data_IF_448592259696
#
_entry.id   IF_448592259696
#
_cell.length_a   1.000
_cell.length_b   1.000
_cell.length_c   1.000
_cell.angle_alpha   90.00
_cell.angle_beta   90.00
_cell.angle_gamma   90.00
#
_symmetry.space_group_name_H-M   'P 1'
#
loop_
_entity.id
_entity.type
_entity.pdbx_description
1 polymer ?
#
# COMPACT_ATOMS: atom_id res chain seq x y z
N UNK A 1 52.19 14.56 -22.83
CA UNK A 1 51.62 13.98 -21.90
C UNK A 1 50.11 14.77 -22.34
N UNK A 2 49.25 14.08 -23.02
CA UNK A 2 48.11 14.67 -24.11
C UNK A 2 46.85 14.21 -23.30
N UNK A 3 46.70 15.10 -22.30
CA UNK A 3 45.13 14.73 -21.56
C UNK A 3 43.96 14.60 -22.58
N UNK A 4 43.52 13.48 -22.40
CA UNK A 4 42.40 13.22 -23.38
C UNK A 4 41.22 13.67 -22.31
N UNK A 5 40.59 14.62 -22.79
CA UNK A 5 39.10 15.15 -22.56
C UNK A 5 38.19 13.89 -22.93
N UNK A 6 37.93 13.24 -21.82
CA UNK A 6 36.95 12.36 -21.77
C UNK A 6 36.01 13.16 -22.34
N UNK A 7 35.07 13.42 -23.40
CA UNK A 7 33.81 14.00 -23.60
C UNK A 7 32.89 13.07 -23.67
N UNK A 8 32.31 13.17 -22.42
CA UNK A 8 31.48 12.36 -21.99
C UNK A 8 30.07 12.42 -22.57
N UNK A 9 29.87 11.89 -23.70
CA UNK A 9 29.05 11.15 -24.18
C UNK A 9 27.38 11.70 -23.73
N UNK A 10 26.97 13.37 -24.48
CA UNK A 10 25.29 13.56 -24.09
C UNK A 10 24.12 12.55 -23.76
N UNK A 11 24.69 11.33 -24.63
CA UNK A 11 23.41 10.04 -24.67
C UNK A 11 24.04 9.75 -23.79
N UNK A 12 25.11 8.54 -23.09
CA UNK A 12 25.37 8.48 -21.80
C UNK A 12 24.32 9.38 -20.50
N UNK A 13 24.58 10.37 -20.93
CA UNK A 13 24.19 11.36 -19.64
C UNK A 13 22.12 11.40 -19.67
N UNK A 14 21.87 11.32 -20.92
CA UNK A 14 20.47 11.39 -21.21
C UNK A 14 19.95 9.36 -20.91
N UNK A 15 20.35 8.75 -20.68
CA UNK A 15 20.35 7.47 -20.86
C UNK A 15 20.01 7.43 -19.25
N UNK A 16 21.30 7.78 -18.61
CA UNK A 16 21.47 7.47 -17.01
C UNK A 16 20.25 8.51 -16.54
N UNK A 17 20.04 9.72 -17.31
CA UNK A 17 18.91 10.53 -16.34
C UNK A 17 17.44 9.75 -16.80
N UNK A 18 17.33 9.14 -17.83
CA UNK A 18 16.00 8.16 -17.92
C UNK A 18 15.88 6.95 -16.77
N UNK A 19 17.03 6.70 -16.77
CA UNK A 19 16.82 5.38 -16.06
C UNK A 19 16.30 5.96 -14.40
N UNK A 20 16.97 6.99 -14.00
CA UNK A 20 16.77 7.49 -12.75
C UNK A 20 15.53 7.95 -13.00
N UNK A 21 14.68 8.96 -13.63
CA UNK A 21 13.20 8.61 -13.86
C UNK A 21 12.42 8.01 -13.60
N UNK A 22 13.15 6.74 -14.68
CA UNK A 22 11.73 5.36 -13.98
C UNK A 22 12.11 5.18 -13.01
N UNK A 23 12.89 5.87 -11.75
CA UNK A 23 12.71 4.93 -10.88
C UNK A 23 12.27 5.83 -9.85
N UNK A 24 11.77 6.66 -9.99
CA UNK A 24 11.02 8.10 -9.28
C UNK A 24 9.47 7.47 -8.94
N UNK A 25 8.86 6.60 -10.13
CA UNK A 25 7.69 5.86 -9.69
C UNK A 25 7.76 4.90 -8.20
N UNK A 26 6.74 4.72 -8.09
CA UNK A 26 6.69 4.02 -6.50
C UNK A 26 6.27 2.55 -7.28
N UNK A 27 7.56 1.55 -7.35
CA UNK A 27 7.84 0.42 -7.76
C UNK A 27 6.73 -0.34 -7.60
N UNK A 28 5.39 -0.75 -6.41
CA UNK A 28 4.34 -1.34 -6.07
C UNK A 28 3.24 -0.72 -7.52
N UNK A 29 3.56 0.29 -7.27
CA UNK A 29 2.14 0.74 -8.05
C UNK A 29 2.43 1.63 -9.29
N UNK A 30 3.40 1.28 -9.96
CA UNK A 30 3.97 1.72 -10.92
C UNK A 30 2.87 2.21 -12.11
N UNK A 31 2.68 0.27 -12.23
CA UNK A 31 1.42 0.16 -13.90
C UNK A 31 0.03 0.83 -13.21
N UNK A 32 -0.20 1.62 -12.47
CA UNK A 32 -1.18 2.41 -12.01
C UNK A 32 -0.90 3.78 -12.47
N UNK A 33 0.52 4.57 -12.45
CA UNK A 33 0.37 5.29 -12.68
C UNK A 33 0.66 5.98 -14.22
N UNK A 34 1.36 4.57 -14.07
CA UNK A 34 1.80 4.91 -15.84
C UNK A 34 -0.23 4.45 -16.92
N UNK A 35 -0.49 3.80 -16.33
CA UNK A 35 -2.19 3.61 -17.05
C UNK A 35 -2.73 5.08 -16.61
N UNK A 36 -3.22 5.81 -15.47
CA UNK A 36 -3.24 7.02 -15.68
C UNK A 36 -3.08 7.90 -16.08
N UNK A 37 -1.42 8.24 -16.47
CA UNK A 37 -0.86 8.73 -17.54
C UNK A 37 -1.50 8.77 -18.82
N UNK A 38 -1.13 7.24 -19.42
CA UNK A 38 -1.86 6.37 -20.80
C UNK A 38 -3.40 7.56 -20.99
N UNK A 39 -4.43 7.10 -20.10
CA UNK A 39 -5.79 7.76 -20.18
C UNK A 39 -5.60 8.90 -19.77
N UNK A 40 -4.60 10.09 -19.57
CA UNK A 40 -4.84 11.22 -19.79
C UNK A 40 -4.26 11.89 -20.83
N UNK A 41 -3.20 11.10 -21.90
CA UNK A 41 -2.90 11.55 -23.07
C UNK A 41 -4.27 10.85 -24.19
N UNK A 42 -4.32 9.59 -24.43
CA UNK A 42 -5.82 9.67 -24.48
C UNK A 42 -6.85 10.58 -24.52
N UNK A 43 -7.58 11.14 -23.46
CA UNK A 43 -8.15 12.29 -23.38
C UNK A 43 -7.70 13.45 -24.33
N UNK A 44 -6.48 13.93 -24.01
CA UNK A 44 -6.00 15.07 -24.62
C UNK A 44 -6.07 14.90 -25.99
N UNK A 45 -5.21 13.48 -26.94
CA UNK A 45 -5.63 13.29 -28.32
C UNK A 45 -7.14 13.24 -28.45
N UNK A 46 -8.07 12.81 -28.00
CA UNK A 46 -9.78 13.03 -28.37
C UNK A 46 -10.41 14.27 -28.28
N UNK A 47 -9.05 14.93 -27.27
CA UNK A 47 -10.19 16.59 -27.87
C UNK A 47 -8.94 17.46 -28.37
N UNK A 48 -7.97 16.64 -29.44
CA UNK A 48 -6.97 17.29 -29.83
C UNK A 48 -6.05 18.62 -29.38
N UNK A 49 -5.64 18.28 -28.11
CA UNK A 49 -5.01 18.79 -27.33
C UNK A 49 -3.55 19.00 -27.50
N UNK A 50 -2.78 20.03 -28.05
CA UNK A 50 -1.59 20.09 -28.24
C UNK A 50 -0.26 20.14 -27.24
N UNK A 51 -0.97 21.00 -26.16
CA UNK A 51 -0.01 21.58 -25.43
C UNK A 51 -0.64 21.77 -23.71
N UNK A 52 0.20 21.20 -23.22
CA UNK A 52 -0.76 20.88 -21.77
C UNK A 52 -0.07 21.74 -20.77
N UNK A 53 -1.46 22.96 -20.49
CA UNK A 53 -1.57 23.81 -19.32
C UNK A 53 -2.11 23.31 -17.78
N UNK A 54 -2.15 24.47 -17.95
CA UNK A 54 -3.44 24.38 -16.10
C UNK A 54 -4.77 24.72 -16.72
N UNK A 55 -5.30 25.05 -17.70
CA UNK A 55 -6.71 25.22 -18.72
C UNK A 55 -7.01 23.91 -18.93
N UNK A 56 -6.15 23.50 -19.54
CA UNK A 56 -5.95 21.60 -19.96
C UNK A 56 -6.32 21.16 -19.02
N UNK A 57 -5.72 20.73 -18.21
CA UNK A 57 -6.01 20.57 -16.53
C UNK A 57 -7.37 20.56 -16.09
N UNK A 58 -7.41 21.70 -15.92
CA UNK A 58 -8.45 22.25 -14.83
C UNK A 58 -10.06 21.46 -15.67
N UNK A 59 -9.90 21.85 -17.33
CA UNK A 59 -11.05 21.14 -17.72
C UNK A 59 -10.69 19.50 -17.84
N UNK A 60 -9.63 18.44 -17.51
CA UNK A 60 -9.65 17.29 -17.19
C UNK A 60 -9.70 16.80 -16.44
N UNK A 61 -9.44 17.73 -14.91
CA UNK A 61 -10.12 17.11 -13.90
C UNK A 61 -11.49 17.65 -13.58
N UNK A 62 -12.15 18.62 -14.27
CA UNK A 62 -14.04 18.96 -14.24
C UNK A 62 -14.54 17.39 -15.05
N UNK A 63 -13.97 16.98 -16.10
CA UNK A 63 -14.75 15.88 -16.70
C UNK A 63 -14.59 14.90 -15.88
N UNK A 64 -13.43 14.63 -15.25
CA UNK A 64 -12.78 13.61 -14.25
C UNK A 64 -13.78 13.98 -12.88
N UNK A 65 -14.03 14.65 -12.49
CA UNK A 65 -14.89 14.86 -11.24
C UNK A 65 -16.77 14.45 -11.12
N UNK A 66 -16.70 14.53 -13.19
CA UNK A 66 -18.36 13.54 -13.17
C UNK A 66 -18.22 12.42 -13.38
N UNK A 67 -17.17 11.68 -13.55
CA UNK A 67 -16.87 10.80 -14.05
C UNK A 67 -16.35 9.57 -12.66
N UNK A 68 -15.99 10.79 -11.69
CA UNK A 68 -15.40 9.64 -10.41
C UNK A 68 -16.37 9.82 -9.23
N UNK A 69 -16.43 8.91 -8.44
CA UNK A 69 -17.46 8.52 -6.90
C UNK A 69 -16.88 9.62 -5.60
N UNK A 70 -15.27 9.84 -5.77
CA UNK A 70 -14.70 10.05 -5.05
C UNK A 70 -13.51 11.44 -4.70
N UNK A 71 -13.96 12.01 -4.22
CA UNK A 71 -12.70 13.45 -3.93
C UNK A 71 -11.28 12.83 -4.05
N UNK A 72 -11.32 12.15 -2.80
CA UNK A 72 -10.42 11.52 -3.03
C UNK A 72 -9.44 10.69 -4.18
N UNK A 73 -10.11 10.14 -5.22
CA UNK A 73 -10.10 9.92 -6.69
C UNK A 73 -9.03 10.56 -7.19
N UNK A 74 -9.78 11.91 -7.01
CA UNK A 74 -9.63 13.18 -7.86
C UNK A 74 -7.96 13.41 -7.48
N UNK A 75 -7.75 13.61 -6.16
CA UNK A 75 -6.62 13.79 -5.56
C UNK A 75 -5.28 12.69 -5.83
N UNK A 76 -5.78 11.24 -6.03
CA UNK A 76 -5.01 10.50 -6.05
C UNK A 76 -4.66 10.27 -7.64
N UNK A 77 -5.33 10.84 -8.54
CA UNK A 77 -5.14 11.07 -9.69
C UNK A 77 -4.41 12.40 -10.01
N UNK A 78 -4.63 13.35 -9.47
CA UNK A 78 -3.48 14.22 -9.43
C UNK A 78 -2.30 14.12 -8.94
N UNK A 79 -1.84 13.07 -7.92
CA UNK A 79 -0.82 12.76 -7.33
C UNK A 79 -0.28 11.84 -8.28
N UNK A 80 -0.97 11.22 -9.34
CA UNK A 80 -0.12 10.05 -10.39
C UNK A 80 0.37 10.96 -11.90
N UNK A 81 -0.32 11.97 -11.86
CA UNK A 81 -0.66 12.87 -12.65
C UNK A 81 1.06 13.94 -12.59
N UNK A 82 0.50 14.27 -11.91
CA UNK A 82 2.19 15.24 -10.96
C UNK A 82 3.49 14.57 -11.40
N UNK A 83 3.53 13.61 -10.56
CA UNK A 83 4.58 13.09 -11.01
C UNK A 83 4.88 12.21 -12.13
N UNK A 84 3.96 12.12 -12.79
CA UNK A 84 4.14 11.17 -14.57
C UNK A 84 4.62 12.29 -15.53
N UNK A 85 3.66 14.03 -15.26
CA UNK A 85 4.14 14.80 -16.26
C UNK A 85 5.20 15.22 -16.07
N UNK A 86 6.18 15.42 -14.76
CA UNK A 86 7.15 15.92 -14.01
C UNK A 86 8.06 15.13 -14.77
N UNK A 87 7.64 13.51 -15.00
CA UNK A 87 9.23 12.78 -14.89
C UNK A 87 9.04 12.13 -17.00
N UNK A 88 7.82 12.75 -17.65
CA UNK A 88 7.93 12.01 -18.95
C UNK A 88 8.08 14.24 -19.80
N UNK A 89 7.46 14.53 -19.07
CA UNK A 89 6.75 16.10 -20.22
C UNK A 89 7.93 17.09 -19.33
N UNK A 90 8.72 16.85 -18.44
CA UNK A 90 9.51 17.80 -17.77
C UNK A 90 8.28 19.31 -17.11
N UNK A 91 7.05 18.81 -16.69
CA UNK A 91 6.04 19.21 -16.74
C UNK A 91 5.52 19.85 -14.84
N UNK A 92 6.14 20.50 -14.54
CA UNK A 92 5.54 20.72 -12.65
C UNK A 92 4.12 21.41 -12.63
N UNK A 93 3.43 20.06 -12.12
CA UNK A 93 1.91 21.19 -12.21
C UNK A 93 1.61 20.94 -10.51
N UNK A 94 2.20 21.27 -9.84
CA UNK A 94 2.07 21.50 -8.34
C UNK A 94 2.29 23.06 -8.39
N UNK A 95 2.94 23.76 -9.64
CA UNK A 95 2.57 25.31 -9.67
C UNK A 95 0.99 25.50 -10.23
N UNK A 96 0.24 24.73 -10.67
CA UNK A 96 -1.12 25.19 -11.21
C UNK A 96 -1.86 25.14 -9.88
N UNK A 97 -2.23 26.55 -9.41
CA UNK A 97 -2.89 26.83 -8.18
C UNK A 97 -4.46 26.94 -8.74
N UNK A 98 -4.94 26.82 -9.47
CA UNK A 98 -6.43 26.62 -9.91
C UNK A 98 -6.74 25.24 -9.90
N UNK A 99 -5.78 24.36 -10.54
CA UNK A 99 -6.41 23.12 -10.39
C UNK A 99 -6.36 22.61 -9.23
N UNK A 100 -5.71 22.91 -8.15
CA UNK A 100 -5.44 22.80 -6.86
C UNK A 100 -6.49 23.08 -6.07
N UNK A 101 -6.76 24.39 -6.43
CA UNK A 101 -7.79 24.98 -5.50
C UNK A 101 -9.06 24.55 -5.99
N UNK A 102 -9.87 23.98 -7.42
CA UNK A 102 -10.27 23.40 -8.15
C UNK A 102 -10.75 21.84 -7.07
N UNK A 103 -9.77 21.40 -6.71
CA UNK A 103 -10.01 19.78 -5.85
C UNK A 103 -10.07 20.06 -4.50
N UNK A 104 -9.49 20.99 -4.11
CA UNK A 104 -9.62 21.49 -2.71
C UNK A 104 -11.35 21.66 -2.53
N UNK A 105 -11.88 21.69 -3.16
CA UNK A 105 -13.30 22.71 -3.17
C UNK A 105 -14.15 21.35 -3.57
N UNK A 106 -13.88 20.56 -4.17
CA UNK A 106 -14.69 19.50 -4.56
C UNK A 106 -14.24 18.53 -3.35
N UNK A 107 -13.35 18.62 -2.47
CA UNK A 107 -13.41 17.78 -1.22
C UNK A 107 -14.24 18.46 0.08
N UNK A 108 -14.78 19.14 -0.28
CA UNK A 108 -15.44 20.36 1.06
C UNK A 108 -16.35 19.25 1.49
N UNK A 109 -16.61 19.20 2.34
CA UNK A 109 -17.89 18.50 2.84
C UNK A 109 -17.63 17.26 2.91
N UNK A 110 -16.12 16.53 2.39
CA UNK A 110 -16.20 15.07 2.05
C UNK A 110 -15.85 14.19 3.33
N UNK A 111 -16.97 13.61 3.20
CA UNK A 111 -16.72 12.19 4.35
C UNK A 111 -16.15 11.05 4.31
N UNK A 112 -14.91 10.35 3.86
CA UNK A 112 -14.16 9.02 3.66
C UNK A 112 -15.25 8.22 4.14
N UNK A 113 -15.43 7.39 3.50
CA UNK A 113 -15.80 6.03 4.09
C UNK A 113 -14.69 5.22 5.16
N UNK A 114 -15.34 4.93 6.13
CA UNK A 114 -14.59 4.17 6.72
C UNK A 114 -15.05 2.86 6.30
N UNK A 115 -13.92 1.93 6.86
CA UNK A 115 -14.43 0.33 7.46
C UNK A 115 -15.29 0.09 8.77
N UNK A 116 -15.95 -0.65 8.80
CA UNK A 116 -17.12 -1.15 10.10
C UNK A 116 -15.77 -1.41 11.07
N UNK A 117 -15.98 -1.10 12.28
CA UNK A 117 -14.87 -1.48 13.42
C UNK A 117 -15.34 -2.55 14.53
N UNK A 118 -15.16 -3.66 15.05
CA UNK A 118 -15.19 -4.90 15.71
C UNK A 118 -15.24 -4.20 16.91
N UNK A 119 -16.33 -4.92 17.95
CA UNK A 119 -16.17 -4.17 19.43
C UNK A 119 -15.20 -5.44 20.14
N UNK A 120 -15.08 -5.27 21.05
CA UNK A 120 -14.35 -6.09 21.94
C UNK A 120 -15.13 -6.89 21.94
N UNK A 121 -16.60 -7.47 22.55
CA UNK A 121 -17.45 -7.92 22.26
C UNK A 121 -17.05 -9.37 21.25
N UNK A 122 -17.52 -8.92 20.06
CA UNK A 122 -17.74 -9.10 18.75
C UNK A 122 -16.89 -10.31 18.25
N UNK A 123 -15.24 -9.37 18.83
CA UNK A 123 -14.37 -10.23 18.80
C UNK A 123 -13.94 -11.31 19.39
N UNK A 124 -13.97 -11.18 20.98
CA UNK A 124 -13.78 -12.11 22.17
C UNK A 124 -15.17 -13.48 21.25
N UNK A 125 -16.15 -13.33 21.09
CA UNK A 125 -17.31 -13.88 20.57
C UNK A 125 -16.84 -14.68 19.35
N UNK A 126 -16.32 -14.48 18.40
CA UNK A 126 -15.57 -15.10 17.23
C UNK A 126 -14.61 -15.75 17.76
N UNK A 127 -13.58 -15.69 18.79
CA UNK A 127 -12.48 -16.28 18.87
C UNK A 127 -12.83 -17.15 20.27
N UNK A 128 -13.96 -17.19 20.84
CA UNK A 128 -14.81 -18.65 21.71
C UNK A 128 -15.24 -19.28 20.88
N UNK A 129 -16.64 -19.05 20.41
CA UNK A 129 -17.27 -19.35 19.49
C UNK A 129 -17.18 -19.92 18.13
N UNK A 130 -16.86 -19.70 17.64
CA UNK A 130 -16.44 -19.96 15.70
C UNK A 130 -15.45 -21.25 16.25
N UNK A 131 -15.91 -22.15 15.30
CA UNK A 131 -15.34 -23.30 15.24
C UNK A 131 -14.14 -23.28 14.69
N UNK A 132 -13.23 -23.79 15.73
CA UNK A 132 -11.47 -24.11 15.12
C UNK A 132 -11.58 -24.42 13.57
N UNK A 133 -12.12 -25.84 13.73
CA UNK A 133 -11.66 -26.57 11.79
C UNK A 133 -12.32 -25.95 10.94
N UNK A 134 -13.10 -24.92 11.34
CA UNK A 134 -13.54 -23.48 9.92
C UNK A 134 -12.29 -22.17 10.25
N UNK A 135 -12.55 -21.81 11.31
CA UNK A 135 -11.95 -20.75 11.52
C UNK A 135 -10.56 -20.14 12.54
N UNK A 136 -9.59 -21.38 12.35
CA UNK A 136 -8.39 -21.37 13.52
C UNK A 136 -7.41 -20.31 12.88
N UNK A 137 -6.85 -20.05 11.19
CA UNK A 137 -6.52 -19.69 10.80
C UNK A 137 -6.95 -18.15 10.75
N UNK A 138 -8.14 -17.79 10.64
CA UNK A 138 -9.01 -16.65 10.79
C UNK A 138 -8.66 -16.13 12.30
N UNK A 139 -8.67 -16.51 13.23
CA UNK A 139 -8.77 -16.34 14.30
C UNK A 139 -7.14 -15.95 14.83
N UNK A 140 -6.27 -17.01 14.40
CA UNK A 140 -4.92 -16.50 14.01
C UNK A 140 -4.43 -15.18 13.85
N UNK A 141 -5.15 -15.08 12.21
CA UNK A 141 -4.79 -13.71 12.07
C UNK A 141 -5.76 -12.57 13.05
N UNK A 142 -6.97 -12.59 13.51
CA UNK A 142 -7.79 -11.89 14.10
C UNK A 142 -6.23 -11.53 15.61
N UNK A 143 -5.94 -12.44 16.11
CA UNK A 143 -5.31 -12.54 17.12
C UNK A 143 -4.27 -11.23 16.94
N UNK A 144 -3.39 -11.82 15.58
CA UNK A 144 -2.01 -11.44 15.61
C UNK A 144 -2.46 -9.52 15.00
N UNK A 145 -3.30 -9.45 14.34
CA UNK A 145 -4.03 -8.34 13.62
C UNK A 145 -3.83 -7.39 14.70
N UNK A 146 -4.88 -7.59 15.97
CA UNK A 146 -5.35 -6.83 17.00
C UNK A 146 -4.37 -6.39 17.78
N UNK A 147 -3.14 -7.73 18.10
CA UNK A 147 -2.04 -7.70 19.28
C UNK A 147 -1.44 -6.79 18.95
N UNK A 148 -1.12 -6.92 17.22
CA UNK A 148 0.14 -6.08 16.90
C UNK A 148 -0.11 -4.69 16.56
N UNK A 149 -1.71 -4.25 16.06
CA UNK A 149 -2.29 -3.54 15.43
C UNK A 149 -1.47 -3.94 13.74
N UNK A 150 -1.33 -5.13 13.36
CA UNK A 150 -0.84 -5.06 12.14
C UNK A 150 -1.75 -4.85 11.08
N UNK A 151 -0.55 -4.64 9.69
CA UNK A 151 -1.47 -4.11 8.30
C UNK A 151 -1.25 -5.09 8.05
N UNK A 152 -2.27 -5.84 6.58
CA UNK A 152 -2.84 -6.61 5.92
C UNK A 152 -1.45 -7.47 5.19
N UNK A 153 -1.01 -6.18 4.83
CA UNK A 153 0.55 -6.70 4.46
C UNK A 153 1.87 -7.17 4.69
N UNK A 154 1.99 -6.91 6.55
CA UNK A 154 2.90 -7.12 7.31
C UNK A 154 2.35 -8.30 7.94
N UNK A 155 0.70 -9.09 8.19
CA UNK A 155 -0.04 -10.05 7.91
C UNK A 155 0.83 -11.18 7.52
N UNK A 156 0.78 -10.79 5.95
CA UNK A 156 0.88 -11.70 4.93
C UNK A 156 2.05 -12.52 4.38
N UNK A 157 2.93 -11.23 5.13
CA UNK A 157 5.06 -11.73 4.71
C UNK A 157 5.42 -12.52 5.85
N UNK A 158 4.76 -11.92 7.49
CA UNK A 158 4.89 -12.91 8.60
C UNK A 158 5.19 -14.34 8.54
N UNK A 159 6.83 -14.72 8.31
CA UNK A 159 7.19 -16.13 8.29
C UNK A 159 6.84 -16.59 9.69
N UNK A 160 6.54 -18.10 9.53
CA UNK A 160 7.05 -18.77 10.79
C UNK A 160 7.95 -18.70 11.97
N UNK A 161 9.34 -18.78 11.53
CA UNK A 161 10.41 -18.54 11.84
C UNK A 161 10.53 -16.65 12.75
N UNK A 162 9.40 -15.91 12.67
CA UNK A 162 8.87 -14.50 12.79
C UNK A 162 8.41 -14.49 14.31
N UNK A 163 8.26 -16.28 14.67
CA UNK A 163 7.34 -15.70 16.14
C UNK A 163 7.91 -16.92 16.65
N UNK A 164 8.11 -16.18 17.93
CA UNK A 164 8.77 -16.92 19.29
C UNK A 164 7.52 -17.40 20.05
N UNK A 165 7.31 -19.12 20.09
CA UNK A 165 6.45 -19.08 21.59
C UNK A 165 7.16 -19.09 23.09
N UNK A 166 6.78 -18.63 24.07
CA UNK A 166 7.32 -18.59 25.43
C UNK A 166 6.43 -19.13 26.24
N UNK A 167 6.18 -19.82 27.85
CA UNK A 167 5.61 -20.35 28.50
C UNK A 167 4.57 -19.32 28.33
N UNK A 168 4.70 -18.02 28.82
CA UNK A 168 3.56 -17.00 28.88
C UNK A 168 3.49 -16.05 28.31
N UNK A 169 3.93 -15.86 27.02
CA UNK A 169 4.04 -14.85 25.60
C UNK A 169 4.61 -15.34 24.40
N UNK A 170 3.98 -15.00 23.27
CA UNK A 170 4.52 -15.41 22.13
C UNK A 170 5.06 -13.83 22.01
N UNK A 171 6.55 -14.16 21.10
CA UNK A 171 7.26 -12.71 20.51
C UNK A 171 6.77 -12.84 19.15
N UNK A 172 6.62 -11.38 18.53
CA UNK A 172 6.31 -11.48 16.72
C UNK A 172 6.83 -10.43 16.51
N UNK A 173 8.04 -11.21 15.19
CA UNK A 173 9.03 -10.07 14.59
C UNK A 173 8.38 -9.27 13.53
N UNK A 174 8.32 -8.12 12.96
CA UNK A 174 8.54 -7.91 11.66
C UNK A 174 9.47 -7.09 11.31
N UNK A 175 9.58 -8.54 10.38
CA UNK A 175 10.95 -7.92 9.76
C UNK A 175 11.00 -6.55 8.81
N UNK A 176 9.78 -6.73 7.68
CA UNK A 176 9.32 -6.17 6.43
C UNK A 176 8.10 -5.30 7.06
N UNK A 177 8.33 -4.11 7.02
CA UNK A 177 7.25 -2.93 7.41
C UNK A 177 7.04 -2.20 6.13
N UNK A 178 5.76 -1.46 5.72
CA UNK A 178 5.77 -0.25 4.71
C UNK A 178 7.33 0.86 4.85
N UNK A 179 7.69 0.90 6.13
CA UNK A 179 8.46 2.37 6.04
C UNK A 179 10.02 1.59 6.25
N UNK A 180 10.57 -0.09 6.11
CA UNK A 180 11.71 -0.38 6.39
C UNK A 180 11.89 -0.72 7.65
N UNK A 181 11.78 -0.15 8.24
CA UNK A 181 11.48 0.06 9.58
C UNK A 181 11.01 -1.41 10.54
N UNK A 182 12.06 -2.35 10.90
CA UNK A 182 11.36 -3.54 11.84
C UNK A 182 10.82 -3.25 13.17
N UNK A 183 9.91 -3.88 13.15
CA UNK A 183 9.01 -3.99 14.74
C UNK A 183 8.96 -4.85 15.74
N UNK A 184 8.14 -5.59 16.23
CA UNK A 184 7.80 -6.18 17.29
C UNK A 184 6.60 -5.99 18.46
N UNK A 185 5.83 -7.58 18.52
CA UNK A 185 5.00 -6.99 19.68
C UNK A 185 4.98 -8.35 20.29
N UNK A 186 3.77 -7.99 21.40
CA UNK A 186 3.60 -9.38 21.95
C UNK A 186 2.38 -9.82 22.44
N UNK A 187 1.91 -11.47 21.91
CA UNK A 187 0.48 -11.93 22.41
C UNK A 187 0.70 -12.80 23.51
N UNK A 188 -0.18 -11.97 24.70
CA UNK A 188 -0.11 -13.27 26.00
C UNK A 188 -1.60 -13.66 25.95
N UNK A 189 -1.80 -14.56 27.23
CA UNK A 189 -3.04 -14.82 27.55
C UNK A 189 -3.60 -13.69 28.40
N UNK A 190 -3.58 -12.29 28.35
CA UNK A 190 -4.30 -11.81 29.58
C UNK A 190 -5.52 -11.32 29.51
N UNK A 191 -6.17 -11.96 28.70
CA UNK A 191 -7.74 -11.72 28.34
C UNK A 191 -8.41 -12.78 29.66
N UNK A 192 -9.29 -12.15 29.99
CA UNK A 192 -10.38 -12.93 31.27
C UNK A 192 -11.35 -13.74 30.93
N UNK A 193 -11.40 -14.13 29.48
CA UNK A 193 -12.44 -14.53 28.67
C UNK A 193 -11.55 -15.76 27.25
N UNK A 194 -10.61 -15.04 27.02
CA UNK A 194 -10.04 -16.12 25.80
C UNK A 194 -8.27 -16.01 26.01
N UNK A 195 -7.86 -17.02 25.57
CA UNK A 195 -6.51 -16.89 25.66
C UNK A 195 -5.79 -17.07 24.51
N UNK A 196 -5.18 -15.79 24.34
CA UNK A 196 -4.94 -15.23 22.74
C UNK A 196 -3.48 -15.90 22.46
N UNK A 197 -2.76 -16.43 23.01
CA UNK A 197 -1.73 -16.91 23.07
C UNK A 197 -1.98 -18.74 23.03
N UNK A 198 -2.96 -19.08 23.80
CA UNK A 198 -3.18 -20.79 23.22
C UNK A 198 -3.74 -21.17 21.77
N UNK A 199 -4.49 -19.92 21.24
CA UNK A 199 -4.64 -19.85 19.95
C UNK A 199 -3.66 -20.07 18.97
N UNK A 200 -2.92 -19.27 19.25
CA UNK A 200 -1.60 -19.02 18.48
C UNK A 200 -0.86 -20.35 18.39
N UNK A 201 -0.25 -20.64 19.71
CA UNK A 201 -0.14 -22.09 19.55
C UNK A 201 -0.55 -23.02 19.48
N UNK A 202 -1.57 -23.64 19.82
CA UNK A 202 -2.66 -24.47 18.97
C UNK A 202 -2.31 -24.57 17.13
N UNK A 203 -2.61 -23.15 16.79
CA UNK A 203 -2.27 -23.52 14.89
C UNK A 203 -0.81 -23.51 14.84
N UNK A 204 -0.07 -22.85 15.38
CA UNK A 204 1.55 -23.12 15.19
C UNK A 204 2.06 -24.97 15.32
N UNK A 205 1.63 -25.45 16.28
CA UNK A 205 1.17 -27.27 16.48
C UNK A 205 1.39 -27.69 15.41
N UNK A 206 0.13 -27.45 14.71
CA UNK A 206 -0.46 -28.04 13.32
C UNK A 206 0.35 -28.19 12.06
N UNK A 207 1.69 -27.05 12.07
CA UNK A 207 2.31 -27.22 10.83
C UNK A 207 3.20 -28.38 10.73
N UNK A 208 3.38 -28.94 9.73
CA UNK A 208 4.17 -29.76 9.56
C UNK A 208 5.43 -30.13 9.22
N UNK A 209 6.56 -30.99 9.62
CA UNK A 209 7.90 -30.79 10.02
C UNK A 209 8.17 -30.55 8.31
N UNK A 210 7.42 -31.22 7.39
CA UNK A 210 8.17 -31.07 6.21
C UNK A 210 7.76 -29.75 5.38
N UNK A 211 7.12 -28.79 5.65
CA UNK A 211 6.52 -27.72 4.98
C UNK A 211 7.80 -26.65 4.48
N UNK A 212 7.19 -26.72 3.06
CA UNK A 212 8.15 -25.07 2.24
C UNK A 212 8.12 -24.39 2.80
N UNK A 213 6.71 -23.69 2.10
CA UNK A 213 5.85 -22.31 2.70
C UNK A 213 6.48 -22.52 3.76
N UNK A 214 7.16 -20.90 4.02
CA UNK A 214 7.64 -19.86 5.10
C UNK A 214 6.36 -19.51 5.89
N UNK A 215 5.81 -18.54 5.47
CA UNK A 215 4.66 -17.77 6.16
C UNK A 215 4.07 -18.66 7.19
N UNK A 216 3.36 -18.16 7.84
CA UNK A 216 2.54 -18.29 9.09
C UNK A 216 1.02 -18.89 8.49
N UNK A 217 0.57 -17.50 8.07
CA UNK A 217 -0.63 -17.68 7.69
C UNK A 217 -0.78 -18.75 5.78
N UNK A 218 -0.80 -19.83 6.01
CA UNK A 218 -0.68 -20.45 5.05
C UNK A 218 -1.73 -21.91 4.94
N UNK A 219 -2.63 -22.26 4.10
CA UNK A 219 -3.51 -23.07 4.11
C UNK A 219 -2.92 -24.38 3.73
N UNK A 220 -2.69 -25.45 3.96
CA UNK A 220 -2.58 -26.84 3.24
C UNK A 220 -3.79 -27.32 2.59
N UNK A 221 -3.75 -26.56 1.26
CA UNK A 221 -4.94 -27.38 0.19
C UNK A 221 -4.51 -28.96 0.01
#
# INVERSE_FOLDING_TARGET
MSDSNEVVDFFEIESSANAARASLLPEKSKARYERTYTYFKEWCNSKNVKTINETVLLAYFNDRASNLTSPTSLWSEYSMLKLTLCANENLDISKFKQVISFLKRKNDGYIPKKANIFTKEEITRFLCDAPDHAFLLMKVAMVLGVAGACRTDELYHLNYEDVEIKPDVGIVKILQSKNKIPRSFVVTGCSETVNWLKILEKYMKLRPSNTKESKILFTLW
#
